data_IF_471922424450
#
_entry.id   IF_471922424450
#
_cell.length_a   1.000
_cell.length_b   1.000
_cell.length_c   1.000
_cell.angle_alpha   90.00
_cell.angle_beta   90.00
_cell.angle_gamma   90.00
#
_symmetry.space_group_name_H-M   'P 1'
#
loop_
_entity.id
_entity.type
_entity.pdbx_description
1 polymer ?
#
# COMPACT_ATOMS: atom_id res chain seq x y z
N UNK A 1 7.59 -12.30 -8.99
CA UNK A 1 7.22 -10.99 -8.27
C UNK A 1 7.66 -9.51 -8.73
N UNK A 2 7.23 -9.03 -9.61
CA UNK A 2 7.79 -7.25 -9.53
C UNK A 2 8.02 -6.66 -8.52
N UNK A 3 9.37 -7.16 -7.45
CA UNK A 3 9.00 -5.72 -6.34
C UNK A 3 9.17 -4.67 -6.57
N UNK A 4 9.88 -4.18 -7.06
CA UNK A 4 10.58 -2.71 -7.57
C UNK A 4 9.03 -2.19 -8.17
N UNK A 5 8.40 -2.77 -9.22
CA UNK A 5 7.54 -2.34 -10.19
C UNK A 5 6.29 -1.62 -8.69
N UNK A 6 5.69 -3.10 -8.01
CA UNK A 6 4.97 -2.92 -6.83
C UNK A 6 5.30 -1.85 -5.87
N UNK A 7 6.44 -1.77 -5.06
CA UNK A 7 6.85 -0.76 -4.55
C UNK A 7 6.92 0.72 -5.32
N UNK A 8 6.83 0.58 -6.34
CA UNK A 8 6.58 2.15 -7.26
C UNK A 8 4.99 2.42 -7.12
N UNK A 9 3.90 1.18 -7.53
CA UNK A 9 2.48 1.79 -7.02
C UNK A 9 1.86 2.07 -5.91
N UNK A 10 2.87 1.36 -4.93
CA UNK A 10 2.13 1.43 -3.88
C UNK A 10 2.50 3.10 -3.03
N UNK A 11 4.28 3.58 -3.23
CA UNK A 11 4.70 4.62 -3.03
C UNK A 11 3.63 6.12 -3.93
N UNK A 12 3.53 5.60 -4.87
CA UNK A 12 2.85 6.35 -5.65
C UNK A 12 1.48 6.34 -5.89
N UNK A 13 0.72 5.65 -4.89
CA UNK A 13 -0.24 5.65 -4.37
C UNK A 13 -0.46 6.32 -2.84
N UNK A 14 0.25 6.02 -2.21
CA UNK A 14 0.52 6.75 -1.00
C UNK A 14 1.31 8.46 -1.18
N UNK A 15 1.83 8.80 -2.20
CA UNK A 15 1.69 10.28 -2.08
C UNK A 15 0.83 11.05 -3.16
N UNK A 16 -0.16 10.16 -3.82
CA UNK A 16 -1.82 10.75 -3.98
C UNK A 16 -2.76 11.36 -3.03
N UNK A 17 -2.60 11.03 -1.62
CA UNK A 17 -3.04 11.54 -0.87
C UNK A 17 -3.34 12.92 -0.09
N UNK A 18 -4.32 12.77 0.25
CA UNK A 18 -4.05 14.71 0.97
C UNK A 18 -3.38 14.78 2.24
N UNK A 19 -3.07 13.58 2.78
CA UNK A 19 -2.39 13.91 4.62
C UNK A 19 -0.87 13.41 4.67
N UNK A 20 -0.07 13.31 5.33
CA UNK A 20 0.80 12.92 5.53
C UNK A 20 1.04 12.44 7.29
N UNK A 21 1.20 11.11 7.14
CA UNK A 21 1.10 10.25 8.57
C UNK A 21 1.65 10.71 9.21
N UNK A 22 1.09 11.32 10.18
CA UNK A 22 1.77 11.67 11.99
C UNK A 22 2.46 11.18 12.94
N UNK A 23 3.30 11.37 13.52
CA UNK A 23 3.87 10.80 14.47
C UNK A 23 3.76 9.49 15.26
N UNK A 24 2.19 9.17 15.36
CA UNK A 24 1.70 8.19 15.74
C UNK A 24 1.18 6.91 14.91
N UNK A 25 1.23 7.11 13.30
CA UNK A 25 0.59 6.35 12.52
C UNK A 25 2.45 6.44 11.62
N UNK A 26 3.26 7.09 11.72
CA UNK A 26 4.52 6.88 11.15
C UNK A 26 5.25 5.73 11.38
N UNK A 27 5.39 4.90 12.82
CA UNK A 27 5.74 3.46 13.01
C UNK A 27 5.00 2.32 12.39
N UNK A 28 3.52 2.50 12.34
CA UNK A 28 2.83 1.31 11.77
C UNK A 28 2.71 1.87 10.30
N UNK A 29 2.70 2.26 9.58
CA UNK A 29 3.14 2.63 8.13
C UNK A 29 4.50 1.97 7.74
N UNK A 30 5.75 1.91 8.77
CA UNK A 30 6.82 1.81 8.45
C UNK A 30 6.96 0.29 8.59
N UNK A 31 6.05 -0.56 9.95
CA UNK A 31 6.04 -1.62 9.99
C UNK A 31 5.27 -2.62 8.73
N UNK A 32 4.14 -2.11 8.33
CA UNK A 32 3.60 -2.63 6.95
C UNK A 32 4.62 -2.13 5.54
N UNK A 33 5.26 -1.00 5.58
CA UNK A 33 6.32 -1.50 4.42
C UNK A 33 7.52 -2.40 4.42
N UNK A 34 7.73 -3.12 5.64
CA UNK A 34 8.48 -3.56 5.92
C UNK A 34 8.28 -5.01 5.42
N UNK A 35 6.83 -5.19 6.02
CA UNK A 35 6.14 -6.75 5.93
C UNK A 35 6.01 -6.81 4.36
N UNK A 36 5.43 -5.30 3.38
CA UNK A 36 5.43 -5.79 2.22
C UNK A 36 7.27 -5.97 1.37
N UNK A 37 7.48 -5.23 2.41
CA UNK A 37 8.89 -5.54 1.56
C UNK A 37 9.68 -7.12 1.82
N UNK A 38 8.79 -7.51 2.54
CA UNK A 38 9.13 -9.47 3.17
C UNK A 38 8.25 -9.91 2.16
N UNK A 39 7.38 -9.73 1.94
CA UNK A 39 6.45 -10.62 0.85
C UNK A 39 7.12 -11.02 -0.36
N UNK A 40 6.76 -12.39 -0.94
CA UNK A 40 7.46 -13.20 -1.80
C UNK A 40 6.49 -13.71 -2.44
N UNK A 41 4.73 -13.43 -2.69
CA UNK A 41 3.75 -13.42 -3.84
C UNK A 41 2.93 -11.80 -3.28
N UNK A 42 2.24 -12.01 -4.95
CA UNK A 42 1.81 -10.82 -5.05
C UNK A 42 0.07 -10.94 -4.09
N UNK A 43 -0.33 -12.05 -3.90
CA UNK A 43 -1.63 -12.60 -3.24
C UNK A 43 -0.91 -11.70 -1.40
N UNK A 44 0.31 -12.08 -1.03
CA UNK A 44 0.56 -11.51 0.04
C UNK A 44 0.33 -10.48 0.38
N UNK A 45 0.96 -9.25 -0.68
CA UNK A 45 0.93 -7.97 -0.98
C UNK A 45 -0.36 -7.30 -0.43
N UNK A 46 -1.06 -7.60 -1.78
CA UNK A 46 -2.49 -7.35 -1.57
C UNK A 46 -3.54 -7.52 -0.36
N UNK A 47 -2.99 -9.23 0.57
CA UNK A 47 -3.50 -9.54 1.74
C UNK A 47 -3.35 -8.23 2.53
N UNK A 48 -1.62 -7.68 2.55
CA UNK A 48 -1.49 -6.65 3.82
C UNK A 48 -2.07 -5.37 3.30
N UNK A 49 -2.23 -5.24 2.49
CA UNK A 49 -3.22 -3.73 1.52
C UNK A 49 -4.13 -3.67 2.13
N UNK A 50 -4.96 -4.95 1.99
CA UNK A 50 -6.48 -5.39 2.45
C UNK A 50 -6.91 -4.89 3.90
N UNK A 51 -6.25 -5.67 4.71
CA UNK A 51 -5.89 -6.01 6.32
C UNK A 51 -5.59 -4.16 6.88
N UNK A 52 -4.67 -3.84 6.02
CA UNK A 52 -4.39 -2.51 6.90
C UNK A 52 -4.78 -1.22 5.97
N UNK A 53 -5.89 -1.47 5.20
CA UNK A 53 -6.46 -0.30 4.48
C UNK A 53 -7.17 0.46 5.36
N UNK A 54 -7.92 0.84 6.25
CA UNK A 54 -7.92 1.45 6.93
C UNK A 54 -6.77 2.61 7.39
N UNK A 55 -5.91 2.22 8.01
CA UNK A 55 -5.12 2.61 8.88
C UNK A 55 -3.95 3.58 7.24
N UNK A 56 -3.84 2.74 6.27
CA UNK A 56 -3.21 3.39 4.89
C UNK A 56 -3.88 4.74 4.75
N UNK A 57 -5.78 4.25 4.46
CA UNK A 57 -6.06 5.25 4.24
C UNK A 57 -6.33 6.40 4.81
N UNK A 58 -6.23 6.41 6.32
CA UNK A 58 -6.60 7.56 7.35
C UNK A 58 -5.31 8.25 7.60
N UNK A 59 -4.17 7.52 7.26
CA UNK A 59 -2.66 7.77 7.42
C UNK A 59 -2.45 8.79 6.09
N UNK A 60 -2.74 8.57 4.92
CA UNK A 60 -2.59 9.75 4.00
C UNK A 60 -3.95 9.94 3.52
N UNK A 61 -4.79 9.98 4.04
CA UNK A 61 -5.95 10.73 3.76
C UNK A 61 -6.51 10.07 2.12
N UNK A 62 -6.15 9.14 1.99
CA UNK A 62 -6.59 8.50 0.86
C UNK A 62 -8.02 7.71 0.34
N UNK A 63 -8.81 8.08 -0.34
CA UNK A 63 -10.22 7.78 -1.10
C UNK A 63 -9.81 6.13 -1.24
N UNK A 64 -11.10 5.74 -0.61
CA UNK A 64 -11.30 4.05 -1.51
C UNK A 64 -11.16 3.49 -2.64
N UNK A 65 -11.48 4.56 -3.44
CA UNK A 65 -11.41 4.30 -4.94
C UNK A 65 -9.26 4.25 -5.07
N UNK A 66 -8.94 5.19 -3.95
CA UNK A 66 -7.18 5.31 -4.91
C UNK A 66 -7.17 3.91 -4.49
N UNK A 67 -7.05 3.38 -3.14
CA UNK A 67 -6.64 2.40 -2.46
C UNK A 67 -7.43 1.06 -3.64
N UNK A 68 -8.52 0.99 -3.69
CA UNK A 68 -9.15 -0.07 -5.18
C UNK A 68 -8.21 -0.39 -6.56
N UNK A 69 -8.14 1.14 -6.92
CA UNK A 69 -6.79 0.99 -8.10
C UNK A 69 -5.74 0.75 -7.37
N UNK A 70 -5.35 1.20 -6.45
CA UNK A 70 -3.74 0.40 -6.62
C UNK A 70 -3.87 -1.05 -6.27
N UNK A 71 -4.59 -1.97 -5.59
CA UNK A 71 -5.01 -3.25 -5.64
C UNK A 71 -5.00 -3.68 -7.16
N UNK A 72 -6.34 -3.05 -7.97
CA UNK A 72 -5.81 -3.24 -9.57
C UNK A 72 -4.84 -3.31 -10.28
N UNK A 73 -4.00 -2.23 -10.26
CA UNK A 73 -2.94 -2.15 -10.90
C UNK A 73 -2.03 -3.34 -10.50
N UNK A 74 -2.04 -3.30 -9.10
CA UNK A 74 -0.56 -4.85 -8.48
C UNK A 74 -1.44 -5.89 -8.66
N UNK A 75 -2.61 -6.17 -8.95
CA UNK A 75 -3.12 -7.57 -9.84
C UNK A 75 -2.56 -7.43 -10.92
N UNK A 76 -3.08 -6.36 -12.12
CA UNK A 76 -2.67 -6.70 -13.24
C UNK A 76 -1.10 -6.99 -13.85
N UNK A 77 -0.27 -7.13 -12.42
CA UNK A 77 1.06 -7.74 -12.71
C UNK A 77 1.27 -8.76 -12.89
N UNK A 78 0.26 -9.85 -12.45
CA UNK A 78 0.59 -11.05 -12.98
C UNK A 78 -0.39 -11.31 -14.24
N UNK A 79 -0.83 -10.43 -14.87
CA UNK A 79 -1.95 -10.86 -16.35
C UNK A 79 -0.31 -10.16 -17.09
#
# INVERSE_FOLDING_TARGET
MNREEITRIIENALKSGDKIPGLFDLPKIMSIKAEIQACTSINDVLGLIEEHRDLIAKAFGLSEDAIDQTVAKIKAIEG
#
